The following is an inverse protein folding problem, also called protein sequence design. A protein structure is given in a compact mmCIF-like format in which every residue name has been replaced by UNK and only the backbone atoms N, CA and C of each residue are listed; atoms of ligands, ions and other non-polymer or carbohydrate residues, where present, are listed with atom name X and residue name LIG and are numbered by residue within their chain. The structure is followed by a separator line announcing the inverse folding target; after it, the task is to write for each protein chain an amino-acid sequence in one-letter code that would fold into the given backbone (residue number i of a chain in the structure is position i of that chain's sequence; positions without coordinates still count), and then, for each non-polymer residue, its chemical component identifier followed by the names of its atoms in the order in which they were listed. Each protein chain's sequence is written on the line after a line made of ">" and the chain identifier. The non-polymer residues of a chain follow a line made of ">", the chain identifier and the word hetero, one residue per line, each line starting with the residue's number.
data_IF_865489952700
#
_entry.id   IF_865489952700
#
_cell.length_a   1.000
_cell.length_b   1.000
_cell.length_c   1.000
_cell.angle_alpha   90.00
_cell.angle_beta   90.00
_cell.angle_gamma   90.00
#
_symmetry.space_group_name_H-M   'P 1'
#
loop_
_entity.id
_entity.type
_entity.pdbx_description
1 polymer ?
2 polymer ?
3 non-polymer ?
4 water ?
#
# COMPACT_ATOMS: atom_id res chain seq x y z
N UNK A 1 -18.89 7.56 11.43
CA UNK A 1 -17.44 7.52 11.05
C UNK A 1 -16.70 8.67 11.71
N UNK A 2 -15.90 8.38 12.73
CA UNK A 2 -15.17 9.44 13.41
C UNK A 2 -13.68 9.17 13.65
N UNK A 3 -13.21 9.57 14.83
CA UNK A 3 -11.81 9.45 15.25
C UNK A 3 -10.97 8.29 14.72
N UNK A 4 -11.39 7.05 14.99
CA UNK A 4 -10.65 5.88 14.55
C UNK A 4 -10.42 5.82 13.04
N UNK A 5 -11.48 6.05 12.28
CA UNK A 5 -11.38 6.02 10.83
C UNK A 5 -10.44 7.11 10.34
N UNK A 6 -10.53 8.29 10.94
CA UNK A 6 -9.67 9.39 10.55
C UNK A 6 -8.21 9.08 10.83
N UNK A 7 -7.95 8.40 11.94
CA UNK A 7 -6.58 8.06 12.29
C UNK A 7 -5.99 7.08 11.27
N UNK A 8 -6.75 6.04 10.93
CA UNK A 8 -6.28 5.06 9.96
C UNK A 8 -6.06 5.70 8.59
N UNK A 9 -7.03 6.49 8.15
CA UNK A 9 -6.93 7.16 6.86
C UNK A 9 -5.67 8.01 6.76
N UNK A 10 -5.49 8.92 7.72
CA UNK A 10 -4.34 9.82 7.73
C UNK A 10 -2.98 9.20 7.98
N UNK A 11 -2.87 8.35 9.00
CA UNK A 11 -1.57 7.76 9.32
C UNK A 11 -1.16 6.50 8.58
N UNK A 12 -2.12 5.76 8.04
CA UNK A 12 -1.78 4.56 7.29
C UNK A 12 -1.72 4.93 5.81
N UNK A 13 -2.18 6.14 5.50
CA UNK A 13 -2.18 6.63 4.12
C UNK A 13 -2.95 5.70 3.21
N UNK A 14 -4.20 5.43 3.59
CA UNK A 14 -5.08 4.56 2.83
C UNK A 14 -6.39 5.28 2.56
N UNK A 15 -7.25 4.67 1.74
CA UNK A 15 -8.54 5.25 1.42
C UNK A 15 -9.47 5.09 2.62
N UNK A 16 -10.43 5.99 2.74
CA UNK A 16 -11.37 5.94 3.85
C UNK A 16 -12.21 4.67 3.83
N UNK A 17 -12.54 4.18 2.64
CA UNK A 17 -13.34 2.97 2.54
C UNK A 17 -12.70 1.80 3.27
N UNK A 18 -11.39 1.63 3.12
CA UNK A 18 -10.76 0.52 3.80
C UNK A 18 -10.56 0.82 5.28
N UNK A 19 -10.37 2.09 5.61
CA UNK A 19 -10.20 2.47 7.01
C UNK A 19 -11.49 2.11 7.72
N UNK A 20 -12.60 2.23 7.00
CA UNK A 20 -13.92 1.92 7.53
C UNK A 20 -14.05 0.41 7.77
N UNK A 21 -13.46 -0.38 6.87
CA UNK A 21 -13.50 -1.83 7.00
C UNK A 21 -12.72 -2.26 8.24
N UNK A 22 -11.58 -1.61 8.48
CA UNK A 22 -10.76 -1.91 9.65
C UNK A 22 -11.57 -1.75 10.93
N UNK A 23 -12.31 -0.65 11.04
CA UNK A 23 -13.12 -0.42 12.23
C UNK A 23 -14.26 -1.45 12.33
N UNK A 24 -14.86 -1.79 11.19
CA UNK A 24 -15.94 -2.77 11.18
C UNK A 24 -15.41 -4.14 11.60
N UNK A 25 -14.13 -4.38 11.35
CA UNK A 25 -13.50 -5.65 11.70
C UNK A 25 -13.04 -5.66 13.15
N UNK A 26 -13.28 -4.55 13.86
CA UNK A 26 -12.91 -4.50 15.26
C UNK A 26 -11.64 -3.76 15.65
N UNK A 27 -10.94 -3.16 14.69
CA UNK A 27 -9.71 -2.43 15.00
C UNK A 27 -10.01 -0.97 15.29
N UNK A 28 -9.25 -0.36 16.20
CA UNK A 28 -9.50 1.03 16.56
C UNK A 28 -8.27 1.87 16.89
N UNK A 29 -7.09 1.26 16.94
CA UNK A 29 -5.88 2.03 17.23
C UNK A 29 -4.68 1.60 16.40
N UNK A 30 -3.72 2.51 16.26
CA UNK A 30 -2.52 2.22 15.49
C UNK A 30 -1.70 1.12 16.18
N UNK A 31 -1.75 1.07 17.51
CA UNK A 31 -1.02 0.05 18.25
C UNK A 31 -1.44 -1.36 17.81
N UNK A 32 -2.73 -1.54 17.55
CA UNK A 32 -3.23 -2.83 17.10
C UNK A 32 -2.69 -3.17 15.71
N UNK A 33 -2.79 -2.23 14.79
CA UNK A 33 -2.31 -2.45 13.43
C UNK A 33 -0.82 -2.76 13.41
N UNK A 34 -0.07 -2.10 14.28
CA UNK A 34 1.37 -2.29 14.34
C UNK A 34 1.87 -3.54 15.08
N UNK A 35 1.17 -3.95 16.12
CA UNK A 35 1.66 -5.06 16.93
C UNK A 35 0.88 -6.35 17.07
N UNK A 36 -0.38 -6.37 16.64
CA UNK A 36 -1.18 -7.59 16.73
C UNK A 36 -0.59 -8.61 15.75
N UNK A 37 -0.60 -9.91 16.11
CA UNK A 37 -0.05 -10.93 15.20
C UNK A 37 -0.64 -10.86 13.80
N UNK A 38 0.22 -10.97 12.80
CA UNK A 38 -0.20 -10.89 11.40
C UNK A 38 -1.33 -11.83 11.02
N UNK A 39 -1.31 -13.04 11.56
CA UNK A 39 -2.34 -14.02 11.27
C UNK A 39 -3.72 -13.41 11.47
N UNK A 40 -3.85 -12.56 12.47
CA UNK A 40 -5.12 -11.92 12.77
C UNK A 40 -5.51 -10.90 11.70
N UNK A 41 -4.56 -10.05 11.32
CA UNK A 41 -4.83 -9.05 10.30
C UNK A 41 -5.15 -9.72 8.97
N UNK A 42 -4.50 -10.86 8.72
CA UNK A 42 -4.73 -11.58 7.48
C UNK A 42 -6.14 -12.17 7.38
N UNK A 43 -6.92 -12.06 8.45
CA UNK A 43 -8.28 -12.58 8.44
C UNK A 43 -9.29 -11.62 7.80
N UNK A 44 -8.93 -10.34 7.68
CA UNK A 44 -9.86 -9.38 7.09
C UNK A 44 -9.85 -9.39 5.57
N UNK A 45 -11.04 -9.32 4.99
CA UNK A 45 -11.21 -9.33 3.54
C UNK A 45 -10.49 -8.18 2.85
N UNK A 46 -9.76 -8.50 1.79
CA UNK A 46 -9.04 -7.49 1.04
C UNK A 46 -7.57 -7.36 1.36
N UNK A 47 -7.11 -8.02 2.42
CA UNK A 47 -5.71 -7.93 2.79
C UNK A 47 -4.87 -9.16 2.51
N UNK A 48 -3.69 -8.94 1.92
CA UNK A 48 -2.77 -10.04 1.70
C UNK A 48 -1.52 -9.64 2.49
N UNK A 49 -0.60 -10.57 2.70
CA UNK A 49 0.57 -10.29 3.51
C UNK A 49 1.43 -9.08 3.16
N UNK A 50 1.80 -8.90 1.88
CA UNK A 50 2.62 -7.72 1.57
C UNK A 50 1.97 -6.42 2.04
N UNK A 51 0.68 -6.28 1.79
CA UNK A 51 -0.04 -5.08 2.20
C UNK A 51 -0.10 -4.97 3.73
N UNK A 52 -0.31 -6.09 4.40
CA UNK A 52 -0.36 -6.06 5.85
C UNK A 52 0.97 -5.56 6.41
N UNK A 53 2.08 -6.04 5.85
CA UNK A 53 3.39 -5.62 6.32
C UNK A 53 3.64 -4.13 6.07
N UNK A 54 3.11 -3.62 4.96
CA UNK A 54 3.26 -2.22 4.64
C UNK A 54 2.49 -1.38 5.65
N UNK A 55 1.26 -1.79 5.94
CA UNK A 55 0.41 -1.08 6.89
C UNK A 55 1.01 -1.09 8.29
N UNK A 56 1.62 -2.21 8.67
CA UNK A 56 2.24 -2.33 9.99
C UNK A 56 3.42 -1.37 10.10
N UNK A 57 4.19 -1.26 9.03
CA UNK A 57 5.34 -0.35 9.02
C UNK A 57 4.85 1.08 9.15
N UNK A 58 3.79 1.41 8.43
CA UNK A 58 3.23 2.75 8.49
C UNK A 58 2.68 3.05 9.87
N UNK A 59 2.03 2.06 10.47
CA UNK A 59 1.47 2.22 11.81
C UNK A 59 2.59 2.50 12.80
N UNK A 60 3.71 1.79 12.66
CA UNK A 60 4.86 1.99 13.55
C UNK A 60 5.46 3.38 13.38
N UNK A 61 5.63 3.80 12.13
CA UNK A 61 6.18 5.12 11.87
C UNK A 61 5.25 6.20 12.42
N UNK A 62 3.95 5.97 12.30
CA UNK A 62 2.95 6.93 12.78
C UNK A 62 3.02 7.10 14.29
N UNK A 63 3.20 5.99 15.00
CA UNK A 63 3.28 6.02 16.45
C UNK A 63 4.49 6.83 16.91
N UNK A 64 5.62 6.64 16.23
CA UNK A 64 6.84 7.37 16.56
C UNK A 64 6.63 8.86 16.31
N UNK A 65 5.96 9.18 15.21
CA UNK A 65 5.70 10.57 14.85
C UNK A 65 4.75 11.25 15.83
N UNK A 66 3.70 10.54 16.23
CA UNK A 66 2.72 11.07 17.17
C UNK A 66 3.35 11.29 18.54
N UNK A 67 4.24 10.39 18.94
CA UNK A 67 4.91 10.49 20.24
C UNK A 67 5.73 11.78 20.35
N UNK A 68 5.96 12.45 19.22
CA UNK A 68 6.73 13.69 19.21
C UNK A 68 5.85 14.92 19.36
N UNK B 1 3.93 9.74 -19.90
CA UNK B 1 3.85 9.55 -18.42
C UNK B 1 2.40 9.41 -17.97
N UNK B 2 1.50 10.13 -18.63
CA UNK B 2 0.08 10.10 -18.30
C UNK B 2 -0.52 8.70 -18.41
N UNK B 3 -0.23 8.01 -19.51
CA UNK B 3 -0.75 6.66 -19.71
C UNK B 3 -0.23 5.72 -18.63
N UNK B 4 1.07 5.84 -18.33
CA UNK B 4 1.70 5.01 -17.31
C UNK B 4 1.05 5.22 -15.94
N UNK B 5 0.78 6.48 -15.61
CA UNK B 5 0.16 6.82 -14.34
C UNK B 5 -1.21 6.16 -14.20
N UNK B 6 -2.02 6.21 -15.26
CA UNK B 6 -3.34 5.60 -15.23
C UNK B 6 -3.26 4.08 -15.14
N UNK B 7 -2.24 3.50 -15.75
CA UNK B 7 -2.07 2.06 -15.69
C UNK B 7 -1.77 1.68 -14.24
N UNK B 8 -0.86 2.42 -13.62
CA UNK B 8 -0.47 2.17 -12.23
C UNK B 8 -1.63 2.34 -11.25
N UNK B 9 -2.33 3.47 -11.32
CA UNK B 9 -3.45 3.71 -10.41
C UNK B 9 -4.53 2.65 -10.57
N UNK B 10 -4.80 2.26 -11.81
CA UNK B 10 -5.82 1.27 -12.11
C UNK B 10 -5.48 -0.16 -11.70
N UNK B 11 -4.28 -0.61 -12.03
CA UNK B 11 -3.87 -1.98 -11.71
C UNK B 11 -3.18 -2.22 -10.37
N UNK B 12 -2.63 -1.18 -9.77
CA UNK B 12 -1.93 -1.34 -8.49
C UNK B 12 -2.70 -0.86 -7.27
N UNK B 13 -3.76 -0.11 -7.49
CA UNK B 13 -4.54 0.43 -6.38
C UNK B 13 -3.68 1.32 -5.50
N UNK B 14 -3.03 2.30 -6.14
CA UNK B 14 -2.21 3.28 -5.44
C UNK B 14 -2.77 4.60 -5.99
N UNK B 15 -2.68 5.68 -5.23
CA UNK B 15 -3.23 6.94 -5.72
C UNK B 15 -2.36 7.63 -6.77
N UNK B 16 -2.94 8.63 -7.42
CA UNK B 16 -2.28 9.40 -8.47
C UNK B 16 -0.87 9.86 -8.14
N UNK B 17 -0.72 10.50 -6.98
CA UNK B 17 0.57 11.01 -6.54
C UNK B 17 1.62 9.91 -6.41
N UNK B 18 1.21 8.75 -5.91
CA UNK B 18 2.13 7.63 -5.73
C UNK B 18 2.63 7.20 -7.11
N UNK B 19 1.70 6.94 -8.02
CA UNK B 19 2.04 6.53 -9.38
C UNK B 19 2.92 7.57 -10.06
N UNK B 20 2.62 8.84 -9.81
CA UNK B 20 3.38 9.93 -10.41
C UNK B 20 4.85 9.93 -9.97
N UNK B 21 5.10 9.62 -8.70
CA UNK B 21 6.47 9.59 -8.20
C UNK B 21 7.26 8.47 -8.88
N UNK B 22 6.62 7.32 -9.08
CA UNK B 22 7.26 6.18 -9.72
C UNK B 22 7.67 6.56 -11.15
N UNK B 23 6.73 7.12 -11.90
CA UNK B 23 7.01 7.52 -13.27
C UNK B 23 8.17 8.52 -13.29
N UNK B 24 8.19 9.44 -12.33
CA UNK B 24 9.24 10.44 -12.27
C UNK B 24 10.62 9.83 -12.00
N UNK B 25 10.64 8.65 -11.40
CA UNK B 25 11.91 7.97 -11.12
C UNK B 25 12.33 7.04 -12.25
N UNK B 26 11.63 7.12 -13.38
CA UNK B 26 11.98 6.29 -14.53
C UNK B 26 11.29 4.95 -14.66
N UNK B 27 10.25 4.72 -13.86
CA UNK B 27 9.50 3.47 -13.91
C UNK B 27 8.12 3.74 -14.53
N UNK B 28 7.89 3.21 -15.72
CA UNK B 28 6.61 3.44 -16.40
C UNK B 28 5.87 2.17 -16.82
N UNK B 29 6.38 1.01 -16.43
CA UNK B 29 5.71 -0.23 -16.79
C UNK B 29 5.58 -1.13 -15.56
N UNK B 30 4.58 -2.00 -15.59
CA UNK B 30 4.35 -2.93 -14.49
C UNK B 30 5.49 -3.94 -14.42
N UNK B 31 6.03 -4.31 -15.58
CA UNK B 31 7.14 -5.26 -15.63
C UNK B 31 8.34 -4.72 -14.86
N UNK B 32 8.65 -3.45 -15.07
CA UNK B 32 9.77 -2.81 -14.39
C UNK B 32 9.58 -2.87 -12.88
N UNK B 33 8.40 -2.50 -12.42
CA UNK B 33 8.12 -2.52 -10.99
C UNK B 33 8.21 -3.92 -10.42
N UNK B 34 7.72 -4.89 -11.17
CA UNK B 34 7.72 -6.27 -10.71
C UNK B 34 9.07 -6.97 -10.73
N UNK B 35 9.88 -6.70 -11.75
CA UNK B 35 11.15 -7.40 -11.90
C UNK B 35 12.47 -6.63 -11.79
N UNK B 36 12.42 -5.31 -11.68
CA UNK B 36 13.66 -4.55 -11.55
C UNK B 36 14.29 -4.91 -10.21
N UNK B 37 15.64 -4.97 -10.14
CA UNK B 37 16.26 -5.30 -8.85
C UNK B 37 15.75 -4.35 -7.77
N UNK B 38 15.30 -4.91 -6.65
CA UNK B 38 14.76 -4.10 -5.56
C UNK B 38 15.56 -2.85 -5.22
N UNK B 39 16.88 -2.95 -5.27
CA UNK B 39 17.73 -1.81 -4.96
C UNK B 39 17.28 -0.54 -5.68
N UNK B 40 16.94 -0.68 -6.96
CA UNK B 40 16.50 0.45 -7.77
C UNK B 40 15.29 1.17 -7.19
N UNK B 41 14.37 0.41 -6.61
CA UNK B 41 13.17 0.99 -6.02
C UNK B 41 13.45 1.44 -4.59
N UNK B 42 14.08 0.55 -3.82
CA UNK B 42 14.41 0.83 -2.43
C UNK B 42 15.26 2.08 -2.24
N UNK B 43 15.98 2.47 -3.28
CA UNK B 43 16.84 3.64 -3.17
C UNK B 43 16.23 4.98 -3.54
N UNK B 44 14.92 5.03 -3.78
CA UNK B 44 14.30 6.32 -4.09
C UNK B 44 13.74 6.86 -2.78
N UNK B 45 13.95 8.15 -2.53
CA UNK B 45 13.48 8.77 -1.30
C UNK B 45 11.97 8.64 -1.12
N UNK B 46 11.56 8.19 0.06
CA UNK B 46 10.15 8.04 0.35
C UNK B 46 9.62 6.62 0.26
N UNK B 47 10.42 5.71 -0.28
CA UNK B 47 10.00 4.32 -0.42
C UNK B 47 10.82 3.37 0.45
N UNK B 48 10.17 2.74 1.42
CA UNK B 48 10.86 1.78 2.28
C UNK B 48 10.59 0.36 1.80
N UNK B 49 11.32 -0.60 2.34
CA UNK B 49 11.19 -2.00 1.94
C UNK B 49 9.77 -2.58 1.98
N UNK B 50 9.02 -2.37 3.07
CA UNK B 50 7.67 -2.93 3.09
C UNK B 50 6.78 -2.42 1.96
N UNK B 51 6.86 -1.12 1.67
CA UNK B 51 6.05 -0.55 0.61
C UNK B 51 6.47 -1.12 -0.74
N UNK B 52 7.77 -1.26 -0.95
CA UNK B 52 8.28 -1.80 -2.21
C UNK B 52 7.80 -3.24 -2.43
N UNK B 53 7.84 -4.05 -1.38
CA UNK B 53 7.40 -5.44 -1.50
C UNK B 53 5.91 -5.46 -1.83
N UNK B 54 5.17 -4.51 -1.26
CA UNK B 54 3.74 -4.41 -1.52
C UNK B 54 3.51 -4.05 -2.98
N UNK B 55 4.29 -3.10 -3.47
CA UNK B 55 4.19 -2.66 -4.86
C UNK B 55 4.53 -3.78 -5.83
N UNK B 56 5.64 -4.46 -5.57
CA UNK B 56 6.08 -5.55 -6.43
C UNK B 56 5.05 -6.67 -6.52
N UNK B 57 4.43 -7.01 -5.40
CA UNK B 57 3.42 -8.06 -5.42
C UNK B 57 2.22 -7.65 -6.27
N UNK B 58 1.76 -6.42 -6.08
CA UNK B 58 0.62 -5.94 -6.85
C UNK B 58 0.93 -5.88 -8.34
N UNK B 59 2.16 -5.51 -8.68
CA UNK B 59 2.56 -5.45 -10.09
C UNK B 59 2.59 -6.85 -10.71
N UNK B 60 3.11 -7.82 -9.96
CA UNK B 60 3.17 -9.19 -10.47
C UNK B 60 1.76 -9.73 -10.71
N UNK B 61 0.85 -9.46 -9.79
CA UNK B 61 -0.52 -9.93 -9.95
C UNK B 61 -1.29 -9.14 -11.01
N UNK B 62 -0.84 -7.92 -11.27
CA UNK B 62 -1.47 -7.08 -12.29
C UNK B 62 -1.09 -7.69 -13.64
N UNK B 63 0.16 -8.11 -13.76
CA UNK B 63 0.65 -8.73 -14.98
C UNK B 63 -0.10 -10.03 -15.23
N UNK B 64 -0.38 -10.77 -14.15
CA UNK B 64 -1.12 -12.02 -14.27
C UNK B 64 -2.52 -11.74 -14.81
N UNK B 65 -3.15 -10.70 -14.28
CA UNK B 65 -4.49 -10.29 -14.71
C UNK B 65 -4.50 -9.91 -16.19
N UNK B 66 -3.52 -9.11 -16.59
CA UNK B 66 -3.40 -8.64 -17.96
C UNK B 66 -3.13 -9.78 -18.95
N UNK B 67 -2.35 -10.77 -18.52
CA UNK B 67 -2.03 -11.91 -19.36
C UNK B 67 -3.27 -12.79 -19.51
N UNK B 68 -4.11 -12.79 -18.48
CA UNK B 68 -5.34 -13.56 -18.47
C UNK B 68 -6.29 -12.99 -19.51
N UNK B 69 -6.17 -11.68 -19.75
CA UNK B 69 -7.00 -10.99 -20.72
C UNK B 69 -6.58 -11.39 -22.13
N UNK B 70 -5.77 -12.45 -22.21
CA UNK B 70 -5.29 -12.96 -23.49
C UNK B 70 -5.33 -14.48 -23.47
N UNK C 1 -12.43 -5.26 -0.95
CA UNK C 1 -11.48 -4.46 -1.77
C UNK C 1 -10.20 -4.20 -0.97
N UNK C 2 -9.06 -4.34 -1.63
CA UNK C 2 -7.79 -4.11 -0.95
C UNK C 2 -7.61 -2.61 -0.79
N UNK C 3 -6.82 -2.19 0.21
CA UNK C 3 -6.61 -0.75 0.42
C UNK C 3 -5.85 -0.06 -0.71
N UNK C 4 -6.21 1.21 -0.94
CA UNK C 4 -5.57 2.03 -1.95
C UNK C 4 -4.45 2.76 -1.23
N UNK C 5 -3.21 2.49 -1.64
CA UNK C 5 -2.06 3.08 -0.98
C UNK C 5 -1.56 4.42 -1.51
N UNK C 6 -1.35 5.35 -0.58
CA UNK C 6 -0.82 6.67 -0.92
C UNK C 6 0.62 6.64 -0.44
N UNK C 7 1.42 7.63 -0.84
CA UNK C 7 2.82 7.68 -0.43
C UNK C 7 3.12 8.98 0.31
X LIG D 1 -6.92 -10.21 -1.00
#
# INVERSE_FOLDING_TARGET
>A
AHAAIDTFTKYLDIDEDFATVLVEEGFSTLEELAYVPMKELLEIEGLDEPTVEALRERAKNALATIAQAQ
>B
AHAAIDTFTKYLDIDEDFATVLVEEGFSTLEELAYVPMKELLEIEGLDEPTVEALRERAKNALATIAQAQ
>C
NRPILSL
>D hetero
1 AU AU
#
